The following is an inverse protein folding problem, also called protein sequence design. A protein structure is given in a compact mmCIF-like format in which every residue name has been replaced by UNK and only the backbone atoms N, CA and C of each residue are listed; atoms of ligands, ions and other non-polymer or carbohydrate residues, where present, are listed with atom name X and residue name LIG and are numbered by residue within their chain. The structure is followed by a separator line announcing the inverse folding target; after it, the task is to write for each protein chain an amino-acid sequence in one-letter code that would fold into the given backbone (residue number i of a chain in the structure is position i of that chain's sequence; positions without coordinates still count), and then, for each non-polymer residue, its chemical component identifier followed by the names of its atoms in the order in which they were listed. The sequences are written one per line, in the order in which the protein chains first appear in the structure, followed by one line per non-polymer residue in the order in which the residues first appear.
data_IF_706043414056
#
_entry.id   IF_706043414056
#
_cell.length_a   1.000
_cell.length_b   1.000
_cell.length_c   1.000
_cell.angle_alpha   90.00
_cell.angle_beta   90.00
_cell.angle_gamma   90.00
#
_symmetry.space_group_name_H-M   'P 1'
#
loop_
_entity.id
_entity.type
_entity.pdbx_description
1 polymer ?
#
# COMPACT_ATOMS: atom_id res chain seq x y z
N UNK A 1 8.17 -6.89 22.97
CA UNK A 1 6.69 -6.02 23.18
C UNK A 1 6.34 -6.18 21.69
N UNK A 2 5.15 -6.69 20.97
CA UNK A 2 4.88 -7.21 20.04
C UNK A 2 3.40 -6.45 19.95
N UNK A 3 4.23 -5.37 19.07
CA UNK A 3 2.87 -4.07 18.47
C UNK A 3 2.76 -4.90 17.16
N UNK A 4 1.18 -5.61 16.76
CA UNK A 4 0.77 -6.24 15.89
C UNK A 4 -0.42 -5.62 15.42
N UNK A 5 -0.74 -4.75 14.46
CA UNK A 5 -1.47 -3.70 13.71
C UNK A 5 -0.95 -2.99 12.41
N UNK A 6 -1.24 -2.96 11.65
CA UNK A 6 -2.70 -4.13 11.01
C UNK A 6 -2.19 -4.32 9.49
N UNK A 7 -3.13 -4.94 8.75
CA UNK A 7 -3.12 -5.07 7.25
C UNK A 7 -3.99 -3.48 6.30
N UNK A 8 -3.64 -2.85 7.23
CA UNK A 8 -4.34 -1.58 6.71
C UNK A 8 -3.80 -0.28 5.08
N UNK A 9 -4.55 -0.21 4.41
CA UNK A 9 -4.05 1.08 3.72
C UNK A 9 -4.27 2.58 4.45
N UNK A 10 -3.19 3.23 4.14
CA UNK A 10 -3.14 4.76 4.82
C UNK A 10 -2.86 5.65 3.80
N UNK A 11 -3.54 6.96 3.47
CA UNK A 11 -3.19 7.75 2.25
C UNK A 11 -2.42 9.02 3.39
N UNK A 12 -1.73 9.34 3.05
CA UNK A 12 -0.54 10.31 3.04
C UNK A 12 -0.33 11.32 1.92
N UNK A 13 -0.01 12.69 2.28
CA UNK A 13 0.28 13.54 1.36
C UNK A 13 1.23 13.78 0.33
N UNK A 14 1.20 13.58 -0.80
CA UNK A 14 2.48 13.64 -1.65
C UNK A 14 3.17 15.06 -1.49
N UNK A 15 4.02 15.32 -0.86
CA UNK A 15 4.83 16.56 -1.28
C UNK A 15 4.88 17.74 -2.70
N UNK A 16 4.68 16.61 -3.62
CA UNK A 16 4.68 16.96 -4.62
C UNK A 16 3.51 16.01 -5.98
N UNK A 17 2.71 16.91 -5.92
CA UNK A 17 1.59 16.28 -7.08
C UNK A 17 -0.05 15.56 -6.61
N UNK A 18 -0.82 15.99 -7.84
CA UNK A 18 -2.42 16.06 -7.29
C UNK A 18 -2.96 14.49 -6.50
N UNK A 19 -1.89 13.36 -6.31
CA UNK A 19 -2.48 12.19 -6.06
C UNK A 19 -1.51 12.29 -4.41
N UNK A 20 -2.06 11.62 -3.43
CA UNK A 20 -2.05 11.07 -2.57
C UNK A 20 -1.14 9.84 -2.59
N UNK A 21 -0.33 9.19 -1.88
CA UNK A 21 0.61 7.83 -1.63
C UNK A 21 -0.30 7.45 -0.74
N UNK A 22 0.00 5.99 -1.44
CA UNK A 22 -0.97 5.20 -0.22
C UNK A 22 -0.15 4.50 0.40
N UNK A 23 0.46 4.20 1.38
CA UNK A 23 1.35 3.58 2.15
C UNK A 23 0.37 2.06 2.33
N UNK A 24 1.19 0.65 2.23
CA UNK A 24 0.20 -0.33 3.13
C UNK A 24 1.55 -1.09 4.56
N UNK A 25 0.53 -0.95 5.33
CA UNK A 25 0.92 -1.57 6.49
C UNK A 25 1.20 -3.31 6.55
N UNK A 26 2.42 -3.49 6.95
CA UNK A 26 2.07 -5.07 6.85
C UNK A 26 3.34 -5.78 8.53
N UNK A 27 2.79 -6.91 8.28
CA UNK A 27 2.75 -7.84 9.47
C UNK A 27 4.27 -8.23 9.65
N UNK A 28 5.00 -8.16 8.69
CA UNK A 28 6.74 -8.60 8.76
C UNK A 28 7.34 -7.65 9.86
N UNK A 29 8.38 -8.57 10.48
CA UNK A 29 9.00 -8.01 11.83
C UNK A 29 9.86 -7.07 10.75
N UNK A 30 9.90 -6.09 9.60
CA UNK A 30 11.17 -5.79 9.32
C UNK A 30 10.58 -3.90 9.06
N UNK A 31 12.01 -3.10 9.27
CA UNK A 31 11.28 -1.89 8.29
C UNK A 31 11.40 -1.61 7.21
N UNK A 32 10.17 -1.41 6.63
CA UNK A 32 10.27 -1.57 5.26
C UNK A 32 9.24 -0.63 4.75
N UNK A 33 9.23 0.65 4.08
CA UNK A 33 8.17 1.18 3.50
C UNK A 33 7.71 0.49 2.25
N UNK A 34 6.17 0.74 2.49
CA UNK A 34 5.72 0.00 0.99
C UNK A 34 4.87 1.09 0.67
N UNK A 35 4.86 1.28 -0.42
CA UNK A 35 3.58 2.57 -1.16
C UNK A 35 3.33 1.85 -2.40
N UNK A 36 1.88 2.41 -2.57
CA UNK A 36 1.46 2.75 -3.91
C UNK A 36 1.72 4.02 -4.12
N UNK A 37 2.10 3.82 -5.55
CA UNK A 37 2.00 5.54 -6.32
C UNK A 37 1.50 5.37 -7.77
N UNK A 38 1.13 6.54 -8.20
CA UNK A 38 0.64 6.90 -9.71
C UNK A 38 1.88 6.89 -10.45
N UNK A 39 1.43 6.04 -11.28
CA UNK A 39 2.61 6.02 -12.65
C UNK A 39 2.07 5.87 -14.04
N UNK A 40 2.22 6.73 -14.72
CA UNK A 40 1.96 6.63 -16.07
C UNK A 40 3.37 6.18 -17.19
N UNK A 41 4.32 5.36 -16.53
CA UNK A 41 5.23 4.26 -17.50
C UNK A 41 4.64 3.23 -17.23
N UNK A 42 3.54 2.52 -16.74
CA UNK A 42 3.45 1.13 -17.07
C UNK A 42 1.72 0.96 -17.26
N UNK A 43 1.07 -0.42 -18.17
CA UNK A 43 -0.06 -0.22 -18.21
C UNK A 43 -0.84 -0.43 -16.86
N UNK A 44 -0.93 -0.49 -15.87
CA UNK A 44 -1.35 -0.19 -14.75
C UNK A 44 -1.88 0.93 -14.43
N UNK A 45 -1.32 1.99 -14.74
CA UNK A 45 -1.13 2.96 -14.07
C UNK A 45 -0.51 3.72 -12.50
N UNK A 46 0.15 2.67 -12.29
CA UNK A 46 0.74 2.44 -10.60
C UNK A 46 1.82 1.51 -10.49
N UNK A 47 2.76 2.09 -9.60
CA UNK A 47 3.72 1.04 -8.90
C UNK A 47 3.80 0.36 -7.50
N UNK A 48 4.30 -0.26 -6.91
CA UNK A 48 4.56 -0.68 -6.05
C UNK A 48 5.92 -0.31 -5.39
N UNK A 49 6.08 0.53 -4.82
CA UNK A 49 7.34 1.01 -4.00
C UNK A 49 8.03 0.71 -2.78
N UNK A 50 9.17 0.59 -2.92
CA UNK A 50 10.20 0.36 -1.38
C UNK A 50 10.76 0.89 -0.75
N UNK A 51 11.26 1.06 0.37
CA UNK A 51 12.19 1.80 1.21
C UNK A 51 12.65 1.12 2.32
N UNK A 52 14.00 0.94 2.58
CA UNK A 52 14.28 0.06 3.63
C UNK A 52 15.81 1.29 4.65
N UNK A 53 16.16 1.01 5.25
CA UNK A 53 16.90 1.25 6.23
C UNK A 53 18.40 0.80 5.54
N UNK A 54 18.39 -0.31 4.98
CA UNK A 54 19.46 -1.06 4.55
C UNK A 54 19.08 -1.62 3.65
N UNK A 55 19.21 -1.83 2.43
CA UNK A 55 19.85 -3.12 1.22
C UNK A 55 19.48 -3.92 1.34
N UNK A 56 19.95 -4.71 2.00
CA UNK A 56 20.08 -5.83 2.08
C UNK A 56 18.25 -6.80 2.91
N UNK A 57 17.91 -5.96 3.27
CA UNK A 57 16.83 -6.09 4.12
C UNK A 57 15.51 -6.12 2.69
N UNK A 58 15.99 -5.76 1.19
CA UNK A 58 15.35 -5.85 -0.10
C UNK A 58 15.52 -6.49 -0.15
N UNK A 59 16.53 -6.84 -0.64
CA UNK A 59 17.45 -7.94 -1.63
C UNK A 59 16.50 -9.39 -0.62
N UNK A 60 16.33 -9.47 0.76
CA UNK A 60 16.12 -10.53 1.09
C UNK A 60 13.93 -10.50 0.95
N UNK A 61 13.70 -9.72 1.47
CA UNK A 61 12.24 -9.34 1.81
C UNK A 61 11.17 -8.84 0.27
N UNK A 62 12.18 -8.56 -0.57
CA UNK A 62 11.68 -7.82 -1.30
C UNK A 62 9.99 -8.25 -2.26
N UNK A 63 10.53 -9.69 -2.88
CA UNK A 63 9.58 -10.38 -3.30
C UNK A 63 8.35 -10.75 -2.61
N UNK A 64 8.69 -11.25 -1.51
CA UNK A 64 7.39 -11.69 -0.14
C UNK A 64 6.43 -10.42 0.06
N UNK A 65 7.14 -8.96 0.46
CA UNK A 65 5.97 -8.42 0.52
C UNK A 65 5.29 -7.54 -0.72
N UNK A 66 5.90 -7.57 -2.00
CA UNK A 66 5.31 -7.29 -2.51
C UNK A 66 4.21 -8.19 -3.56
N UNK A 67 4.74 -9.50 -3.22
CA UNK A 67 3.11 -10.89 -3.48
C UNK A 67 2.13 -10.41 -2.29
N UNK A 68 2.51 -9.97 -1.00
CA UNK A 68 1.50 -10.00 0.21
C UNK A 68 0.87 -8.32 -0.21
N UNK A 69 1.30 -7.51 -0.77
CA UNK A 69 0.89 -5.93 -1.50
C UNK A 69 -0.23 -6.47 -2.39
N UNK A 70 -0.02 -6.96 -3.28
CA UNK A 70 -0.39 -7.66 -4.58
C UNK A 70 -1.46 -8.67 -3.62
N UNK A 71 -1.67 -9.45 -3.69
CA UNK A 71 -2.64 -9.94 -2.82
C UNK A 71 -4.01 -9.55 -2.17
N UNK A 72 -3.28 -8.54 -0.96
CA UNK A 72 -4.29 -7.45 -0.40
C UNK A 72 -4.96 -7.21 -1.36
N UNK A 73 -4.43 -5.99 -2.07
CA UNK A 73 -5.14 -5.32 -3.32
C UNK A 73 -6.24 -6.19 -3.94
N UNK A 74 -6.49 -7.29 -4.29
CA UNK A 74 -6.55 -8.04 -5.07
C UNK A 74 -8.19 -8.97 -4.62
N UNK A 75 -7.52 -9.12 -2.60
CA UNK A 75 -8.59 -9.67 -2.02
C UNK A 75 -9.60 -8.50 -2.03
N UNK A 76 -9.22 -7.20 -1.60
CA UNK A 76 -9.92 -6.34 -1.37
C UNK A 76 -11.15 -5.87 -2.55
N UNK A 77 -10.31 -5.54 -3.79
CA UNK A 77 -10.97 -5.00 -4.87
C UNK A 77 -11.55 -6.16 -5.43
N UNK A 78 -11.55 -7.95 -4.65
CA UNK A 78 -12.63 -8.67 -5.75
C UNK A 78 -12.45 -8.83 -7.08
N UNK A 79 -10.85 -8.40 -7.48
CA UNK A 79 -10.87 -8.69 -9.07
C UNK A 79 -9.19 -8.71 -8.91
N UNK A 80 -8.88 -9.10 -10.02
CA UNK A 80 -7.20 -8.90 -10.38
C UNK A 80 -6.68 -7.85 -10.69
N UNK A 81 -5.10 -7.85 -9.76
CA UNK A 81 -4.63 -6.53 -9.42
C UNK A 81 -4.73 -5.77 -11.43
N UNK A 82 -4.28 -6.57 -12.35
CA UNK A 82 -4.29 -6.27 -13.55
C UNK A 82 -5.55 -4.89 -13.88
N UNK A 83 -7.00 -5.59 -13.07
CA UNK A 83 -8.04 -4.88 -13.59
C UNK A 83 -8.39 -3.24 -12.33
N UNK A 84 -7.34 -3.21 -11.78
CA UNK A 84 -7.22 -2.24 -10.47
C UNK A 84 -6.54 -1.02 -10.84
N UNK A 85 -6.96 -0.06 -10.47
CA UNK A 85 -6.62 1.31 -11.13
C UNK A 85 -6.40 1.70 -9.84
N UNK A 86 -4.97 3.03 -9.46
CA UNK A 86 -5.31 3.81 -9.18
C UNK A 86 -6.09 4.52 -7.90
N UNK A 87 -7.30 4.66 -8.63
CA UNK A 87 -8.38 5.61 -8.20
C UNK A 87 -9.17 4.38 -6.67
N UNK A 88 -9.05 3.21 -7.35
CA UNK A 88 -9.72 2.34 -6.67
C UNK A 88 -8.69 2.05 -5.47
N UNK A 89 -7.17 2.40 -5.67
CA UNK A 89 -6.51 2.11 -4.37
C UNK A 89 -6.93 3.07 -3.40
N UNK A 90 -6.90 4.22 -3.70
CA UNK A 90 -6.94 5.60 -3.21
C UNK A 90 -8.60 5.32 -2.10
N UNK A 91 -9.45 4.89 -3.03
CA UNK A 91 -10.75 4.54 -2.21
C UNK A 91 -10.98 3.86 -1.53
N UNK A 92 -10.34 2.59 -1.63
CA UNK A 92 -10.03 1.50 -0.73
C UNK A 92 -8.95 1.83 0.34
N UNK A 93 -8.32 2.88 -0.17
CA UNK A 93 -7.82 4.13 1.68
C UNK A 93 -8.70 4.63 2.38
N UNK A 94 -9.22 5.40 1.62
CA UNK A 94 -10.42 6.44 2.04
C UNK A 94 -11.88 5.85 2.75
N UNK A 95 -11.77 4.57 2.15
CA UNK A 95 -12.94 3.67 2.99
C UNK A 95 -12.51 3.42 4.34
N UNK A 96 -11.32 3.50 4.55
CA UNK A 96 -10.78 2.76 5.97
C UNK A 96 -10.78 4.10 6.79
N UNK A 97 -11.03 5.39 6.47
CA UNK A 97 -11.17 6.60 7.67
C UNK A 97 -12.27 6.86 7.77
N UNK A 98 -13.62 6.58 6.71
CA UNK A 98 -14.29 6.79 6.98
C UNK A 98 -15.57 6.21 8.37
N UNK A 99 -14.83 4.38 8.81
CA UNK A 99 -14.81 4.01 9.74
C UNK A 99 -14.48 4.65 11.12
N UNK A 100 -14.05 5.46 11.14
CA UNK A 100 -13.61 6.31 12.31
C UNK A 100 -14.81 7.40 13.08
N UNK A 101 -15.35 7.54 12.53
CA UNK A 101 -16.51 8.81 13.38
C UNK A 101 -17.90 8.24 13.16
N UNK A 102 -17.97 7.20 14.36
CA UNK A 102 -19.15 7.55 14.72
C UNK A 102 -19.09 7.39 16.52
N UNK A 103 -19.01 8.68 17.51
CA UNK A 103 -18.65 8.09 19.04
C UNK A 103 -19.50 9.66 19.30
N UNK A 104 -20.38 9.13 19.62
CA UNK A 104 -21.76 9.75 20.31
C UNK A 104 -21.16 10.68 21.44
#
# INVERSE_FOLDING_TARGET
MIATFANKLEMRAADHGDGGIVFYDHSLRCPVDVWFEKSDKNKFGWVVQFKAPRSSILDEFRTDIFRQAVKYIERRARRPVTEVSFADIMSMANALEVKHLDLH
#
